data_IF_725362149955
#
_entry.id   IF_725362149955
#
_cell.length_a   1.000
_cell.length_b   1.000
_cell.length_c   1.000
_cell.angle_alpha   90.00
_cell.angle_beta   90.00
_cell.angle_gamma   90.00
#
_symmetry.space_group_name_H-M   'P 1'
#
loop_
_entity.id
_entity.type
_entity.pdbx_description
1 polymer ?
#
# COMPACT_ATOMS: atom_id res chain seq x y z
N UNK A 1 10.59 -2.19 18.39
CA UNK A 1 11.14 -0.43 18.77
C UNK A 1 10.98 0.63 19.52
N UNK A 2 10.42 1.51 19.11
CA UNK A 2 9.61 2.71 20.51
C UNK A 2 10.03 2.05 21.88
N UNK A 3 8.99 1.12 22.43
CA UNK A 3 9.29 0.60 23.16
C UNK A 3 10.47 -0.02 23.71
N UNK A 4 11.36 -0.55 23.32
CA UNK A 4 13.24 -0.92 23.31
C UNK A 4 13.63 0.24 23.93
N UNK A 5 13.25 1.32 23.18
CA UNK A 5 13.93 2.34 23.31
C UNK A 5 14.08 3.04 24.58
N UNK A 6 12.56 3.56 25.06
CA UNK A 6 12.34 3.89 26.42
C UNK A 6 13.00 3.37 27.31
N UNK A 7 12.67 1.65 27.70
CA UNK A 7 13.32 0.82 28.57
C UNK A 7 15.03 1.31 28.31
N UNK A 8 15.54 1.80 27.75
CA UNK A 8 16.92 1.47 27.02
C UNK A 8 17.79 3.42 27.75
N UNK A 9 17.00 4.35 27.38
CA UNK A 9 16.52 5.85 27.64
C UNK A 9 16.78 5.39 29.54
N UNK A 10 15.92 4.79 29.75
CA UNK A 10 15.78 4.58 31.27
C UNK A 10 16.68 3.66 31.78
N UNK A 11 17.80 3.16 31.35
CA UNK A 11 18.55 2.56 31.56
C UNK A 11 18.58 1.21 32.02
N UNK A 12 17.12 0.70 31.04
CA UNK A 12 16.49 -0.79 31.80
C UNK A 12 17.34 -1.39 30.66
N UNK A 13 18.01 -2.69 30.56
CA UNK A 13 17.89 -3.43 29.46
C UNK A 13 16.96 -4.65 29.98
N UNK A 14 15.80 -5.54 29.03
CA UNK A 14 14.87 -6.47 29.17
C UNK A 14 15.54 -7.73 29.16
N UNK A 15 16.15 -8.26 28.69
CA UNK A 15 16.88 -9.77 28.46
C UNK A 15 16.43 -11.02 28.08
N UNK A 16 15.35 -10.91 27.93
CA UNK A 16 14.09 -11.81 27.75
C UNK A 16 12.98 -11.73 26.87
N UNK A 17 13.62 -10.84 25.89
CA UNK A 17 12.31 -10.34 24.67
C UNK A 17 11.83 -11.34 23.89
N UNK A 18 10.64 -11.78 24.04
CA UNK A 18 10.31 -12.88 22.90
C UNK A 18 8.76 -12.49 22.78
N UNK A 19 8.67 -13.21 22.05
CA UNK A 19 6.95 -12.93 20.83
C UNK A 19 5.97 -12.86 22.33
N UNK A 20 6.28 -13.95 23.64
CA UNK A 20 5.31 -14.17 24.86
C UNK A 20 5.54 -12.97 25.64
N UNK A 21 6.66 -12.22 25.41
CA UNK A 21 6.42 -10.64 26.55
C UNK A 21 6.14 -9.78 25.64
N UNK A 22 5.60 -10.11 24.35
CA UNK A 22 4.92 -8.81 23.55
C UNK A 22 2.74 -9.07 23.59
N UNK A 23 2.66 -8.57 24.45
CA UNK A 23 0.88 -8.16 24.49
C UNK A 23 0.48 -6.96 23.87
N UNK A 24 -0.78 -7.52 23.10
CA UNK A 24 -1.80 -6.93 22.18
C UNK A 24 -2.53 -6.16 23.18
N UNK A 25 -2.74 -4.87 22.55
CA UNK A 25 -4.05 -4.00 23.11
C UNK A 25 -4.71 -3.74 21.66
N UNK A 26 -6.18 -3.71 21.92
CA UNK A 26 -6.70 -2.45 21.02
C UNK A 26 -6.83 -1.65 21.83
N UNK A 27 -6.37 -0.21 21.05
CA UNK A 27 -6.94 1.29 21.17
C UNK A 27 -7.01 1.78 20.02
N UNK A 28 -8.60 1.52 19.98
CA UNK A 28 -9.56 2.49 19.23
C UNK A 28 -9.19 2.22 17.74
N UNK A 29 -9.17 0.67 17.93
CA UNK A 29 -9.09 -0.08 16.23
C UNK A 29 -7.94 0.06 15.63
N UNK A 30 -6.56 -0.06 16.47
CA UNK A 30 -5.62 -0.08 16.18
C UNK A 30 -4.90 -0.81 17.07
N UNK A 31 -3.99 -1.95 17.19
CA UNK A 31 -3.50 -2.85 17.85
C UNK A 31 -2.76 -2.31 18.30
N UNK A 32 -1.91 -2.05 19.07
CA UNK A 32 -0.89 -1.43 20.35
C UNK A 32 0.04 -2.56 20.91
N UNK A 33 0.87 -2.74 20.48
CA UNK A 33 1.95 -4.29 21.03
C UNK A 33 3.12 -3.11 22.58
N UNK A 34 2.78 -3.80 23.18
CA UNK A 34 3.29 -3.47 24.63
C UNK A 34 4.54 -4.51 25.15
N UNK A 35 5.33 -4.26 25.43
CA UNK A 35 6.48 -5.23 26.51
C UNK A 35 5.88 -5.22 27.73
N UNK A 36 6.24 -6.62 27.94
CA UNK A 36 5.92 -6.96 29.69
C UNK A 36 6.60 -8.06 29.80
N UNK A 37 6.72 -8.43 31.17
CA UNK A 37 7.54 -9.47 31.86
C UNK A 37 8.68 -8.39 32.11
N UNK A 38 9.26 -7.60 32.97
CA UNK A 38 10.44 -7.27 33.29
C UNK A 38 11.52 -8.13 34.88
N UNK A 39 10.65 -9.06 34.89
CA UNK A 39 11.39 -9.90 36.01
C UNK A 39 13.03 -10.71 35.58
N UNK A 40 13.01 -10.30 34.47
CA UNK A 40 14.42 -10.79 34.26
C UNK A 40 15.18 -9.31 33.51
N UNK A 41 14.56 -8.05 33.96
CA UNK A 41 14.90 -6.50 33.55
C UNK A 41 16.22 -6.67 34.66
N UNK A 42 17.24 -5.52 34.14
CA UNK A 42 18.14 -5.48 35.07
C UNK A 42 18.67 -3.77 34.78
N UNK A 43 18.93 -3.12 35.95
CA UNK A 43 19.28 -1.43 36.01
C UNK A 43 20.92 -1.42 35.63
N UNK A 44 21.17 -1.28 34.52
CA UNK A 44 22.63 -0.42 34.64
C UNK A 44 23.52 0.38 35.37
N UNK A 45 22.71 1.15 36.24
CA UNK A 45 23.48 1.70 37.49
C UNK A 45 24.02 1.08 38.71
N UNK A 46 23.65 -0.06 38.70
CA UNK A 46 24.20 -1.37 39.50
C UNK A 46 25.27 -1.78 39.29
N UNK A 47 26.71 -1.38 38.96
CA UNK A 47 27.78 -1.41 38.37
C UNK A 47 28.30 -3.18 38.50
N UNK A 48 27.86 -3.71 37.53
CA UNK A 48 28.28 -5.11 37.49
C UNK A 48 27.92 -5.49 36.02
N UNK A 49 29.15 -5.83 35.55
CA UNK A 49 29.34 -6.24 34.20
C UNK A 49 28.63 -7.86 34.63
N UNK A 50 27.45 -8.09 33.73
CA UNK A 50 26.21 -8.88 34.20
C UNK A 50 26.29 -10.49 34.11
N UNK A 51 26.60 -11.34 34.76
CA UNK A 51 26.85 -12.73 34.19
C UNK A 51 26.17 -13.80 34.37
N UNK A 52 24.39 -13.31 35.03
CA UNK A 52 23.19 -14.23 35.01
C UNK A 52 22.71 -14.87 33.82
N UNK A 53 22.78 -16.33 33.72
CA UNK A 53 22.42 -17.20 32.28
C UNK A 53 20.78 -17.47 32.82
N UNK A 54 19.83 -16.51 32.37
CA UNK A 54 18.30 -16.53 32.37
C UNK A 54 18.12 -15.82 30.68
N UNK A 55 16.50 -16.82 30.57
CA UNK A 55 16.02 -16.45 29.29
C UNK A 55 15.43 -17.18 28.67
N UNK A 56 14.40 -17.46 27.82
CA UNK A 56 14.45 -18.39 26.60
C UNK A 56 15.33 -18.53 25.51
N UNK A 57 16.27 -19.58 25.69
CA UNK A 57 17.68 -19.61 24.76
C UNK A 57 17.23 -19.57 23.43
N UNK A 58 16.11 -20.16 22.67
CA UNK A 58 15.61 -19.46 21.62
C UNK A 58 15.82 -18.29 20.96
N UNK A 59 15.63 -16.72 21.38
CA UNK A 59 15.70 -15.26 21.12
C UNK A 59 16.97 -14.65 22.12
N UNK A 60 18.07 -15.72 22.72
CA UNK A 60 19.09 -14.90 23.14
C UNK A 60 20.14 -14.44 22.25
N UNK A 61 20.95 -13.84 23.14
CA UNK A 61 21.83 -13.21 22.16
C UNK A 61 23.01 -14.31 22.57
N UNK A 62 24.15 -14.23 21.62
CA UNK A 62 25.54 -15.13 21.57
C UNK A 62 26.14 -15.19 22.82
N UNK A 63 26.37 -13.61 23.01
CA UNK A 63 27.50 -13.29 24.15
C UNK A 63 26.74 -14.13 25.66
N UNK A 64 25.41 -13.65 25.66
CA UNK A 64 24.93 -14.62 27.29
C UNK A 64 25.34 -16.30 26.91
N UNK A 65 25.35 -17.08 25.79
CA UNK A 65 25.97 -18.69 26.24
C UNK A 65 27.02 -18.00 26.31
N UNK A 66 27.69 -17.34 26.39
CA UNK A 66 29.36 -17.37 26.30
C UNK A 66 29.85 -16.90 28.13
N UNK A 67 28.90 -16.41 28.95
CA UNK A 67 28.87 -16.07 30.21
C UNK A 67 29.81 -14.57 30.13
N UNK A 68 30.10 -13.96 28.89
CA UNK A 68 30.82 -12.76 28.43
C UNK A 68 30.07 -11.79 28.59
N UNK A 69 30.62 -10.65 29.33
CA UNK A 69 30.19 -9.25 29.31
C UNK A 69 28.67 -8.69 28.51
N UNK A 70 27.58 -8.25 28.68
CA UNK A 70 26.59 -8.00 27.49
C UNK A 70 26.32 -6.77 27.53
N UNK A 71 25.72 -5.77 27.03
CA UNK A 71 25.22 -4.58 27.03
C UNK A 71 23.99 -4.63 26.60
N UNK A 72 23.34 -3.24 25.96
CA UNK A 72 21.59 -3.23 25.66
C UNK A 72 21.57 -3.86 24.42
N UNK A 73 22.97 -4.50 23.67
CA UNK A 73 22.63 -4.82 21.88
C UNK A 73 22.29 -6.73 22.45
N UNK A 74 22.05 -6.78 23.70
CA UNK A 74 21.16 -8.17 23.45
C UNK A 74 19.65 -8.15 23.69
N UNK A 75 19.06 -7.04 23.42
CA UNK A 75 17.38 -6.70 22.94
C UNK A 75 18.01 -6.74 21.90
N UNK A 76 18.80 -6.04 21.01
CA UNK A 76 18.67 -5.76 19.73
C UNK A 76 18.71 -7.34 18.99
N UNK A 77 19.20 -8.20 19.56
CA UNK A 77 19.06 -9.25 18.84
C UNK A 77 17.74 -9.91 19.02
N UNK A 78 17.37 -10.02 20.37
CA UNK A 78 16.18 -10.88 20.42
C UNK A 78 14.92 -10.23 19.97
N UNK A 79 15.45 -9.07 19.51
CA UNK A 79 14.24 -8.08 18.44
C UNK A 79 14.57 -8.58 17.04
N UNK A 80 15.62 -8.31 16.69
CA UNK A 80 15.99 -8.96 15.29
C UNK A 80 15.61 -10.00 15.31
N UNK A 81 15.34 -10.78 15.86
CA UNK A 81 14.92 -12.65 15.77
C UNK A 81 13.70 -12.54 15.73
N UNK A 82 12.61 -11.63 16.62
CA UNK A 82 11.09 -11.90 16.48
C UNK A 82 10.31 -10.90 15.10
N UNK A 83 11.16 -9.97 14.71
CA UNK A 83 10.90 -9.24 13.40
C UNK A 83 11.43 -10.04 12.15
N UNK A 84 12.34 -10.97 12.16
CA UNK A 84 12.58 -11.96 11.30
C UNK A 84 11.61 -12.65 11.61
N UNK A 85 11.22 -13.56 12.31
CA UNK A 85 9.92 -14.69 12.99
C UNK A 85 8.86 -14.11 12.21
N UNK A 86 8.30 -12.65 12.60
CA UNK A 86 7.33 -12.04 12.49
C UNK A 86 6.78 -11.77 10.59
N UNK A 87 8.22 -12.03 9.56
CA UNK A 87 8.09 -11.88 8.42
C UNK A 87 8.10 -13.15 7.61
N UNK A 88 9.26 -14.00 8.42
CA UNK A 88 8.84 -15.59 7.82
C UNK A 88 8.12 -16.60 8.49
N UNK A 89 7.61 -16.45 9.84
CA UNK A 89 6.56 -17.52 9.93
C UNK A 89 7.72 -18.39 11.26
N UNK A 90 9.20 -18.23 11.28
CA UNK A 90 9.75 -18.80 11.86
C UNK A 90 10.95 -18.26 12.10
N UNK A 91 11.76 -18.74 13.10
CA UNK A 91 13.05 -17.83 13.33
C UNK A 91 14.28 -18.22 12.65
N UNK A 92 15.00 -16.80 12.64
CA UNK A 92 16.21 -16.76 11.37
C UNK A 92 17.11 -17.98 11.61
N UNK A 93 17.49 -18.57 12.35
CA UNK A 93 18.45 -19.68 12.74
C UNK A 93 18.31 -20.99 12.78
N UNK A 94 18.33 -21.88 12.15
CA UNK A 94 18.33 -23.51 12.47
C UNK A 94 17.02 -23.89 14.01
N UNK A 95 15.89 -23.08 13.29
CA UNK A 95 14.87 -22.91 14.42
C UNK A 95 14.13 -24.91 15.03
N UNK A 96 14.85 -25.76 14.62
CA UNK A 96 14.33 -26.86 14.54
C UNK A 96 15.26 -27.31 15.64
N UNK A 97 16.57 -27.17 15.84
CA UNK A 97 17.74 -27.58 16.34
C UNK A 97 17.78 -27.17 18.31
N UNK A 98 18.54 -27.88 18.82
CA UNK A 98 18.33 -27.47 20.21
C UNK A 98 19.56 -26.58 20.34
N UNK A 99 19.38 -25.51 21.21
CA UNK A 99 19.91 -24.06 21.17
C UNK A 99 21.65 -24.85 21.49
N UNK A 100 22.46 -24.82 22.21
CA UNK A 100 23.66 -25.58 22.03
C UNK A 100 23.89 -25.89 20.51
N UNK A 101 23.31 -26.91 20.34
CA UNK A 101 23.62 -27.59 18.95
C UNK A 101 23.42 -26.16 17.66
N UNK A 102 22.48 -25.79 17.92
CA UNK A 102 22.49 -24.36 16.67
C UNK A 102 23.61 -23.57 17.23
N UNK A 103 24.23 -23.04 18.24
CA UNK A 103 25.18 -22.36 18.65
C UNK A 103 26.56 -22.46 17.81
N UNK A 104 26.71 -23.70 18.31
CA UNK A 104 28.09 -23.92 17.37
C UNK A 104 28.21 -24.20 15.72
N UNK A 105 26.70 -24.15 14.98
CA UNK A 105 26.44 -23.82 14.10
C UNK A 105 26.60 -22.06 13.53
N UNK A 106 25.62 -21.49 13.82
CA UNK A 106 25.81 -20.15 13.26
C UNK A 106 26.79 -19.62 13.45
N UNK A 107 27.89 -20.09 14.82
CA UNK A 107 28.52 -19.50 15.30
C UNK A 107 29.68 -19.30 14.14
N UNK A 108 29.42 -19.87 13.07
CA UNK A 108 30.76 -19.52 11.66
C UNK A 108 29.65 -18.98 10.58
N UNK A 109 28.32 -17.86 11.14
CA UNK A 109 28.02 -17.18 9.58
C UNK A 109 28.67 -15.73 9.73
N UNK A 110 28.83 -15.13 8.53
CA UNK A 110 29.24 -13.91 8.36
C UNK A 110 28.44 -12.66 9.04
N UNK A 111 28.42 -11.42 9.35
CA UNK A 111 28.28 -10.78 10.02
C UNK A 111 26.95 -10.09 9.16
N UNK A 112 26.55 -10.14 8.22
CA UNK A 112 25.53 -9.91 7.10
C UNK A 112 24.77 -11.05 7.09
N UNK A 113 24.77 -12.45 7.38
CA UNK A 113 24.08 -13.43 7.23
C UNK A 113 22.74 -13.07 8.54
N UNK A 114 21.44 -12.72 7.90
CA UNK A 114 20.00 -12.82 8.51
C UNK A 114 19.51 -14.35 8.52
N UNK A 115 20.13 -15.26 7.96
CA UNK A 115 18.70 -16.74 7.91
C UNK A 115 20.00 -17.94 7.57
N UNK A 116 19.11 -18.85 8.24
CA UNK A 116 20.51 -20.09 8.41
C UNK A 116 19.21 -21.23 7.97
N UNK A 117 19.48 -22.15 7.05
CA UNK A 117 18.60 -23.21 7.30
C UNK A 117 19.50 -24.71 7.05
N UNK A 118 18.58 -25.64 7.34
CA UNK A 118 19.45 -27.07 7.21
C UNK A 118 18.75 -27.39 5.54
N UNK A 119 19.72 -27.91 4.88
CA UNK A 119 19.22 -28.47 3.63
C UNK A 119 19.41 -30.01 3.97
N UNK A 120 18.64 -30.78 2.60
CA UNK A 120 18.24 -32.20 3.10
C UNK A 120 19.11 -33.08 2.98
N UNK A 121 20.44 -32.68 2.86
CA UNK A 121 21.85 -33.38 2.82
C UNK A 121 22.46 -33.39 4.52
N UNK A 122 21.65 -32.44 5.05
CA UNK A 122 22.33 -31.88 6.48
C UNK A 122 23.23 -30.75 6.26
N UNK A 123 23.34 -30.23 5.26
CA UNK A 123 24.46 -29.06 5.60
C UNK A 123 23.58 -27.78 5.85
N UNK A 124 24.34 -26.64 6.24
CA UNK A 124 23.86 -25.22 6.45
C UNK A 124 23.85 -24.40 5.35
N UNK A 125 22.45 -23.97 5.05
CA UNK A 125 22.55 -22.65 4.07
C UNK A 125 22.86 -21.49 4.84
N UNK A 126 23.90 -20.45 4.40
CA UNK A 126 23.19 -19.54 5.64
C UNK A 126 22.97 -18.39 4.07
N UNK A 127 22.27 -17.02 4.33
CA UNK A 127 21.28 -16.43 3.48
C UNK A 127 21.66 -14.84 3.91
N UNK A 128 22.05 -13.84 3.26
CA UNK A 128 21.62 -12.09 3.57
C UNK A 128 20.67 -11.42 3.35
N UNK A 129 19.76 -12.78 2.22
CA UNK A 129 18.46 -12.30 1.88
C UNK A 129 17.47 -12.86 3.03
N UNK A 130 16.11 -12.49 2.90
CA UNK A 130 14.29 -12.83 3.62
C UNK A 130 14.01 -13.64 3.17
N UNK A 131 13.93 -14.77 2.95
CA UNK A 131 13.25 -16.33 2.71
C UNK A 131 11.59 -16.04 2.26
N UNK A 132 11.79 -16.43 1.18
CA UNK A 132 9.87 -16.43 0.43
C UNK A 132 9.39 -17.94 1.02
N UNK A 133 7.66 -17.47 0.73
CA UNK A 133 7.30 -16.57 0.67
C UNK A 133 7.18 -15.51 2.24
N UNK A 134 6.57 -14.14 1.75
CA UNK A 134 6.64 -13.24 3.13
C UNK A 134 5.74 -12.17 2.06
N UNK A 135 5.37 -11.12 3.09
CA UNK A 135 3.88 -10.35 3.00
C UNK A 135 4.85 -8.89 2.34
N UNK A 136 6.28 -8.76 2.74
CA UNK A 136 6.46 -7.36 2.64
C UNK A 136 6.42 -7.17 1.39
N UNK A 137 6.20 -5.76 0.88
CA UNK A 137 6.18 -5.36 -0.43
C UNK A 137 7.81 -4.95 -0.93
N UNK A 138 8.41 -5.27 -2.46
CA UNK A 138 9.59 -5.24 -3.03
C UNK A 138 10.68 -4.04 -2.40
N UNK A 139 9.54 -3.20 -2.00
CA UNK A 139 10.82 -1.96 -1.87
C UNK A 139 10.86 -1.39 -0.51
N UNK A 140 10.18 -2.16 0.35
CA UNK A 140 10.65 -2.35 1.60
C UNK A 140 12.39 -4.09 2.17
N UNK A 141 11.53 -4.68 1.47
CA UNK A 141 12.89 -5.55 1.09
C UNK A 141 14.33 -5.66 1.80
N UNK A 142 14.77 -4.86 0.94
CA UNK A 142 16.33 -4.67 0.70
C UNK A 142 16.78 -4.03 2.06
N UNK A 143 15.51 -2.46 2.60
CA UNK A 143 16.06 -1.92 3.69
C UNK A 143 15.72 -2.23 5.32
N UNK A 144 14.92 -3.86 4.83
CA UNK A 144 14.41 -4.78 6.28
C UNK A 144 15.80 -5.45 6.30
N UNK A 145 16.24 -6.16 5.09
CA UNK A 145 17.43 -7.01 4.75
C UNK A 145 18.49 -6.37 5.63
N UNK A 146 18.75 -4.99 5.11
CA UNK A 146 20.34 -4.28 6.29
C UNK A 146 19.64 -3.60 7.08
N UNK A 147 18.34 -3.50 7.95
CA UNK A 147 18.26 -3.19 9.00
C UNK A 147 18.58 -4.62 10.24
N UNK A 148 18.14 -6.07 9.48
CA UNK A 148 18.02 -7.53 10.14
C UNK A 148 19.56 -7.61 10.57
N UNK A 149 20.60 -7.48 9.19
CA UNK A 149 21.94 -7.79 9.07
C UNK A 149 22.52 -7.16 10.20
N UNK A 150 21.89 -5.79 10.68
CA UNK A 150 22.84 -5.05 11.95
C UNK A 150 22.02 -5.66 13.11
N UNK A 151 20.96 -6.49 13.19
CA UNK A 151 20.30 -6.78 14.46
C UNK A 151 20.32 -7.44 14.59
N UNK A 152 20.51 -8.36 14.00
CA UNK A 152 21.47 -10.09 13.78
C UNK A 152 22.67 -10.41 13.44
N UNK A 153 23.73 -8.85 14.06
CA UNK A 153 24.69 -9.07 13.78
C UNK A 153 25.77 -10.34 15.25
N UNK A 154 26.00 -11.12 14.99
CA UNK A 154 27.33 -12.01 15.89
C UNK A 154 27.86 -10.89 17.34
N UNK A 155 28.81 -10.16 16.58
CA UNK A 155 29.36 -9.07 17.24
C UNK A 155 28.46 -8.71 17.81
N UNK A 156 28.42 -8.34 19.10
CA UNK A 156 27.91 -7.46 20.33
C UNK A 156 28.29 -5.89 19.82
N UNK A 157 29.35 -5.68 19.66
CA UNK A 157 30.45 -4.51 19.69
C UNK A 157 29.33 -3.47 18.11
N UNK A 158 29.51 -4.71 17.07
CA UNK A 158 28.85 -4.11 15.98
C UNK A 158 27.45 -3.98 15.94
N UNK A 159 27.03 -4.72 16.43
CA UNK A 159 25.61 -5.26 16.65
C UNK A 159 24.48 -3.72 16.77
N UNK A 160 23.33 -3.22 16.20
CA UNK A 160 22.84 -2.16 15.90
C UNK A 160 23.68 -1.21 15.29
N UNK A 161 24.37 -1.07 14.42
CA UNK A 161 25.00 0.09 13.95
C UNK A 161 25.84 1.28 14.44
N UNK A 162 26.49 1.03 15.67
CA UNK A 162 26.61 1.98 16.18
C UNK A 162 25.68 3.04 16.66
N UNK A 163 26.69 4.14 16.96
CA UNK A 163 25.75 5.70 17.51
C UNK A 163 25.96 6.98 16.31
N UNK A 164 24.92 7.23 15.29
CA UNK A 164 25.01 8.12 14.74
C UNK A 164 25.72 9.68 15.43
N UNK A 165 26.95 10.04 14.64
CA UNK A 165 27.55 10.72 15.28
C UNK A 165 26.57 12.33 15.77
N UNK A 166 25.43 12.56 15.01
CA UNK A 166 24.57 13.73 15.17
C UNK A 166 24.01 13.84 16.12
N UNK A 167 22.87 12.39 15.99
CA UNK A 167 21.68 12.23 16.79
C UNK A 167 22.00 11.77 18.44
N UNK A 168 23.35 10.96 18.12
CA UNK A 168 23.88 10.08 19.20
C UNK A 168 22.64 9.02 19.70
N UNK A 169 21.74 8.55 18.52
CA UNK A 169 20.84 7.67 18.43
C UNK A 169 21.40 6.19 17.96
N UNK A 170 20.90 5.23 18.28
CA UNK A 170 21.57 4.20 17.67
C UNK A 170 21.07 3.67 16.33
N UNK A 171 22.22 3.88 14.93
CA UNK A 171 21.62 3.44 14.01
C UNK A 171 20.53 2.76 13.15
N UNK A 172 20.47 1.73 14.12
CA UNK A 172 19.22 0.88 14.06
C UNK A 172 17.71 1.20 13.90
N UNK A 173 18.09 1.88 15.01
CA UNK A 173 16.42 2.68 15.59
C UNK A 173 16.36 3.94 14.63
N UNK A 174 17.02 4.74 13.86
CA UNK A 174 16.89 5.45 12.58
C UNK A 174 16.69 4.92 11.54
N UNK A 175 17.29 3.34 11.18
CA UNK A 175 16.66 3.17 9.66
C UNK A 175 15.20 2.65 10.34
N UNK A 176 15.02 2.18 11.13
CA UNK A 176 13.86 1.68 11.41
C UNK A 176 12.68 2.97 11.28
N UNK A 177 13.39 3.73 11.69
CA UNK A 177 12.73 5.06 11.83
C UNK A 177 12.05 5.52 10.15
N UNK A 178 13.38 5.52 9.75
CA UNK A 178 13.62 6.05 7.92
C UNK A 178 12.63 4.50 7.01
N UNK A 179 12.78 3.58 7.69
CA UNK A 179 12.01 2.51 6.74
C UNK A 179 9.96 2.85 7.10
N UNK A 180 9.32 2.85 8.79
CA UNK A 180 8.17 3.60 9.12
C UNK A 180 7.76 4.69 8.67
N UNK A 181 8.73 5.83 8.12
CA UNK A 181 8.21 7.08 7.28
C UNK A 181 8.44 6.68 6.12
N UNK A 182 9.12 5.42 5.46
CA UNK A 182 8.29 5.60 3.83
C UNK A 182 6.92 5.61 3.22
N UNK A 183 6.72 7.01 2.27
CA UNK A 183 5.47 6.95 2.10
C UNK A 183 5.48 5.98 0.53
N UNK A 184 4.54 4.80 0.44
CA UNK A 184 4.71 3.89 -0.39
C UNK A 184 3.10 4.02 -1.09
N UNK A 185 3.09 4.24 -2.41
CA UNK A 185 1.76 3.72 -3.02
C UNK A 185 1.53 2.02 -3.42
N UNK A 186 0.70 1.73 -3.42
CA UNK A 186 0.60 0.34 -4.09
C UNK A 186 -0.73 1.19 -5.45
N UNK A 187 0.06 0.37 -6.07
CA UNK A 187 -1.04 0.66 -7.40
C UNK A 187 -1.50 -0.72 -7.95
N UNK A 188 -2.71 -0.90 -8.20
CA UNK A 188 -3.30 -1.95 -8.99
C UNK A 188 -4.00 -2.00 -10.65
N UNK A 189 -2.67 -2.58 -11.37
CA UNK A 189 -3.25 -2.47 -12.79
C UNK A 189 -4.72 -3.26 -12.99
N UNK A 190 -5.84 -2.62 -13.39
CA UNK A 190 -6.68 -3.38 -13.74
C UNK A 190 -6.87 -4.48 -14.90
N UNK A 191 -5.86 -3.89 -15.55
CA UNK A 191 -5.63 -4.71 -17.09
C UNK A 191 -4.91 -6.18 -17.16
N UNK A 192 -3.73 -6.00 -16.01
CA UNK A 192 -2.99 -6.86 -15.97
C UNK A 192 -2.86 -7.81 -14.60
N UNK A 193 -3.80 -7.28 -13.17
CA UNK A 193 -4.04 -7.81 -12.54
C UNK A 193 -2.21 -7.92 -11.59
N UNK A 194 -1.66 -6.83 -12.02
CA UNK A 194 -0.12 -6.91 -11.66
C UNK A 194 -0.52 -5.62 -10.24
N UNK A 195 0.27 -5.66 -9.54
CA UNK A 195 0.89 -4.88 -7.87
C UNK A 195 1.93 -3.96 -7.97
N UNK A 196 1.88 -2.45 -8.54
CA UNK A 196 3.59 -1.59 -9.06
C UNK A 196 3.17 -1.03 -7.45
N UNK A 197 4.24 -1.11 -6.98
CA UNK A 197 4.60 -0.27 -5.87
C UNK A 197 5.68 0.48 -6.15
N UNK A 198 5.42 1.74 -5.99
CA UNK A 198 6.18 3.42 -5.91
C UNK A 198 6.25 3.78 -4.19
N UNK A 199 8.07 4.40 -4.21
CA UNK A 199 7.68 5.24 -3.34
C UNK A 199 7.97 6.76 -3.85
N UNK A 200 6.91 7.17 -2.63
CA UNK A 200 6.53 9.02 -3.12
C UNK A 200 7.63 9.67 -2.55
N UNK A 201 8.43 10.26 -3.06
CA UNK A 201 8.93 11.89 -2.66
C UNK A 201 7.88 13.00 -2.25
N UNK A 202 7.94 13.63 -0.98
CA UNK A 202 6.97 14.23 -0.43
C UNK A 202 6.58 15.19 -1.53
N UNK A 203 7.50 16.05 -2.26
CA UNK A 203 6.92 17.23 -3.26
C UNK A 203 6.48 16.74 -4.21
N UNK A 204 6.37 15.61 -4.96
CA UNK A 204 6.56 14.29 -6.11
C UNK A 204 4.78 15.02 -6.13
N UNK A 205 4.67 15.25 -7.72
CA UNK A 205 3.41 15.78 -8.66
C UNK A 205 2.90 14.45 -8.75
N UNK A 206 1.27 14.36 -8.92
CA UNK A 206 0.89 13.71 -9.66
C UNK A 206 1.18 12.99 -10.91
N UNK A 207 1.76 13.68 -12.06
CA UNK A 207 2.09 14.10 -13.25
C UNK A 207 3.39 13.04 -13.26
N UNK A 208 4.51 13.31 -12.16
CA UNK A 208 6.08 12.76 -12.06
C UNK A 208 5.54 11.52 -11.94
N UNK A 209 4.66 10.82 -10.49
CA UNK A 209 4.00 9.67 -10.97
C UNK A 209 3.73 8.93 -11.86
N UNK A 210 2.60 9.77 -12.60
CA UNK A 210 2.39 8.85 -13.78
C UNK A 210 3.17 8.45 -14.76
N UNK A 211 4.04 9.46 -15.03
CA UNK A 211 5.63 9.22 -16.37
C UNK A 211 5.89 7.82 -15.47
N UNK A 212 6.43 7.39 -14.52
CA UNK A 212 6.63 6.39 -13.54
C UNK A 212 5.47 4.91 -13.67
N UNK A 213 4.43 5.39 -13.77
CA UNK A 213 3.67 4.63 -13.72
C UNK A 213 3.63 3.75 -15.86
N UNK A 214 3.46 5.20 -16.46
CA UNK A 214 3.65 4.67 -18.08
C UNK A 214 4.63 3.89 -18.14
N UNK A 215 6.35 3.92 -17.41
CA UNK A 215 7.75 3.36 -17.91
C UNK A 215 7.14 1.65 -17.36
N UNK A 216 6.40 1.56 -16.17
CA UNK A 216 6.24 0.07 -15.47
C UNK A 216 4.88 -0.50 -16.30
N UNK A 217 3.93 0.38 -16.36
CA UNK A 217 2.51 -0.48 -17.40
C UNK A 217 2.44 -0.42 -19.00
N UNK A 218 3.11 0.85 -19.60
CA UNK A 218 2.98 0.99 -20.77
C UNK A 218 1.93 1.82 -20.92
N UNK A 219 1.02 1.98 -20.30
CA UNK A 219 -0.29 2.91 -20.24
C UNK A 219 0.32 4.32 -20.46
N UNK A 220 0.22 5.03 -21.22
CA UNK A 220 0.15 6.46 -21.55
C UNK A 220 -0.38 7.63 -20.39
N UNK A 221 0.28 8.23 -19.92
CA UNK A 221 -0.15 9.54 -19.06
C UNK A 221 -1.62 10.05 -19.15
N UNK A 222 -2.25 10.21 -20.30
CA UNK A 222 -3.42 10.69 -20.39
C UNK A 222 -3.93 9.29 -20.93
N UNK A 223 -3.88 8.42 -20.88
CA UNK A 223 -5.36 7.19 -20.55
C UNK A 223 -4.77 6.42 -19.52
N UNK A 224 -4.38 7.20 -18.81
CA UNK A 224 -4.55 6.38 -17.25
C UNK A 224 -5.59 7.32 -16.03
N UNK A 225 -6.78 6.41 -15.52
CA UNK A 225 -7.56 6.53 -15.01
C UNK A 225 -7.24 6.07 -13.52
N UNK A 226 -6.77 6.95 -12.20
CA UNK A 226 -6.43 6.70 -11.39
C UNK A 226 -7.54 6.67 -10.20
N UNK A 227 -7.77 5.66 -9.69
CA UNK A 227 -9.28 5.69 -8.53
C UNK A 227 -8.84 5.15 -7.49
N UNK A 228 -9.24 6.12 -6.51
CA UNK A 228 -9.62 4.99 -4.86
C UNK A 228 -10.11 4.35 -4.99
N UNK A 229 -10.42 3.50 -3.73
CA UNK A 229 -11.47 2.79 -3.31
C UNK A 229 -12.86 3.55 -3.54
N UNK A 230 -12.78 4.63 -3.01
CA UNK A 230 -13.97 5.66 -3.17
C UNK A 230 -14.50 5.72 -4.57
N UNK A 231 -13.64 5.42 -5.46
CA UNK A 231 -14.31 5.48 -6.70
C UNK A 231 -14.09 6.93 -6.89
N UNK A 232 -13.12 7.65 -6.38
CA UNK A 232 -12.66 9.16 -6.71
C UNK A 232 -11.83 8.74 -7.41
N UNK A 233 -11.64 9.84 -8.18
CA UNK A 233 -10.43 9.67 -9.56
C UNK A 233 -9.34 11.29 -8.86
N UNK A 234 -7.92 10.39 -8.75
CA UNK A 234 -7.13 11.23 -8.04
C UNK A 234 -6.95 12.67 -8.76
N UNK A 235 -7.12 13.79 -8.24
CA UNK A 235 -6.62 15.81 -8.45
C UNK A 235 -5.32 15.92 -9.25
N UNK A 236 -4.99 16.18 -10.56
CA UNK A 236 -4.21 16.42 -11.05
C UNK A 236 -3.64 17.93 -10.53
N UNK A 237 -4.36 18.50 -9.82
CA UNK A 237 -3.76 19.65 -9.17
C UNK A 237 -2.83 19.20 -7.98
N UNK A 238 -3.27 18.19 -7.18
CA UNK A 238 -2.88 17.87 -6.03
C UNK A 238 -1.01 16.86 -6.25
N UNK A 239 -0.78 16.95 -5.03
CA UNK A 239 0.69 16.34 -4.90
C UNK A 239 0.06 14.85 -5.06
N UNK A 240 1.26 13.62 -4.96
CA UNK A 240 0.99 12.44 -5.52
C UNK A 240 1.20 11.74 -4.04
N UNK A 241 1.20 12.42 -2.54
CA UNK A 241 0.71 12.14 -1.83
C UNK A 241 -0.47 11.84 -1.08
N UNK A 242 -1.42 12.58 -2.17
CA UNK A 242 -2.81 12.12 -2.05
C UNK A 242 -3.55 10.56 -1.98
N UNK A 243 -2.25 9.81 -2.33
CA UNK A 243 -2.94 8.45 -2.72
C UNK A 243 -2.57 7.21 -1.41
N UNK A 244 -1.98 8.49 -0.73
CA UNK A 244 -1.21 7.26 1.00
C UNK A 244 -2.35 8.37 1.63
N UNK A 245 -3.04 7.14 2.54
CA UNK A 245 -3.56 8.21 3.14
C UNK A 245 -3.10 7.60 4.87
N UNK A 246 -2.25 8.51 5.58
CA UNK A 246 -1.74 8.15 7.15
C UNK A 246 -2.99 8.02 7.78
N UNK A 247 -2.99 6.71 8.30
CA UNK A 247 -4.62 6.55 9.04
C UNK A 247 -3.90 5.34 10.14
N UNK A 248 -5.43 4.56 10.50
CA UNK A 248 -4.96 3.47 11.32
C UNK A 248 -4.94 2.61 11.16
N UNK A 249 -5.05 2.50 9.55
CA UNK A 249 -5.48 1.06 9.23
C UNK A 249 -3.50 0.34 8.36
N UNK A 250 -3.41 -0.20 8.40
CA UNK A 250 -1.73 -0.74 8.70
C UNK A 250 -1.57 -0.30 7.34
N UNK A 251 0.00 -0.34 6.54
CA UNK A 251 0.60 0.77 5.37
C UNK A 251 0.09 -0.34 4.24
N UNK A 252 -0.32 -1.45 4.28
CA UNK A 252 -0.90 -2.42 3.09
C UNK A 252 -2.22 -2.10 2.56
N UNK A 253 -2.78 -1.07 3.30
CA UNK A 253 -4.32 -0.85 2.92
C UNK A 253 -5.26 -0.17 2.33
N UNK A 254 -4.14 0.58 1.59
CA UNK A 254 -4.97 1.57 1.21
C UNK A 254 -4.01 1.00 -0.73
N UNK A 255 -4.84 1.17 -1.36
CA UNK A 255 -4.58 0.86 -2.88
C UNK A 255 -5.63 1.77 -3.72
N UNK A 256 -4.52 2.16 -4.78
CA UNK A 256 -4.82 2.78 -6.25
C UNK A 256 -5.05 2.14 -7.32
N UNK A 257 -6.17 1.87 -7.90
CA UNK A 257 -6.59 1.01 -8.91
C UNK A 257 -6.29 1.79 -10.33
N UNK A 258 -5.21 1.21 -11.08
CA UNK A 258 -5.13 1.79 -12.59
C UNK A 258 -5.94 1.28 -13.67
N UNK A 259 -6.87 1.76 -14.21
CA UNK A 259 -7.56 1.89 -15.33
C UNK A 259 -7.06 2.51 -16.77
N UNK A 260 -7.16 1.87 -17.86
CA UNK A 260 -6.64 2.22 -19.25
C UNK A 260 -7.92 2.87 -19.88
N UNK A 261 -7.95 4.18 -19.80
CA UNK A 261 -9.14 4.76 -20.79
C UNK A 261 -8.95 3.81 -22.37
N UNK A 262 -7.82 3.59 -23.12
CA UNK A 262 -8.04 3.33 -24.29
C UNK A 262 -8.61 1.71 -24.44
N UNK A 263 -9.00 1.43 -23.37
CA UNK A 263 -9.22 0.20 -24.04
C UNK A 263 -10.95 -0.46 -23.23
N UNK A 264 -11.28 -0.76 -23.92
CA UNK A 264 -13.34 -0.92 -23.75
C UNK A 264 -13.67 -2.01 -23.06
N UNK A 265 -12.73 -3.18 -23.07
CA UNK A 265 -13.02 -4.34 -22.29
C UNK A 265 -11.45 -5.18 -22.28
N UNK A 266 -11.02 -5.22 -21.07
CA UNK A 266 -9.93 -6.25 -20.96
C UNK A 266 -9.94 -7.53 -20.70
N UNK A 267 -8.93 -7.81 -21.57
CA UNK A 267 -8.63 -9.04 -22.32
C UNK A 267 -7.46 -9.69 -21.40
N UNK A 268 -7.47 -11.28 -20.78
CA UNK A 268 -6.00 -11.88 -20.09
C UNK A 268 -4.97 -12.00 -21.55
N UNK A 269 -3.91 -12.46 -20.68
CA UNK A 269 -3.80 -13.43 -19.52
C UNK A 269 -3.27 -12.24 -18.61
N UNK A 270 -4.24 -12.22 -17.09
CA UNK A 270 -3.91 -11.53 -16.15
C UNK A 270 -2.76 -12.33 -15.79
N UNK A 271 -1.66 -11.68 -14.48
CA UNK A 271 -0.60 -12.42 -13.46
C UNK A 271 -1.32 -13.19 -12.53
N UNK A 272 -1.00 -14.25 -12.52
CA UNK A 272 -1.16 -15.02 -11.35
C UNK A 272 -0.11 -15.43 -10.68
N UNK A 273 -0.28 -15.58 -9.32
CA UNK A 273 0.86 -15.61 -8.38
C UNK A 273 1.25 -17.30 -8.79
N UNK A 274 2.68 -17.41 -8.45
CA UNK A 274 3.50 -18.46 -8.82
C UNK A 274 3.56 -19.69 -7.44
N UNK A 275 3.28 -20.76 -7.67
CA UNK A 275 3.58 -21.80 -6.71
C UNK A 275 5.16 -21.51 -6.48
N UNK A 276 5.43 -22.03 -5.37
CA UNK A 276 7.26 -22.29 -4.87
C UNK A 276 7.34 -23.56 -5.51
N UNK A 277 8.67 -23.76 -5.20
CA UNK A 277 9.07 -24.86 -5.83
C UNK A 277 8.89 -26.27 -4.80
N UNK A 278 8.59 -25.75 -3.82
CA UNK A 278 8.10 -26.86 -2.87
C UNK A 278 6.56 -27.29 -2.62
N UNK A 279 5.46 -26.47 -3.11
CA UNK A 279 4.33 -26.69 -3.42
C UNK A 279 4.31 -26.84 -4.99
N UNK A 280 4.74 -27.04 -5.79
CA UNK A 280 5.06 -27.67 -7.20
C UNK A 280 5.37 -29.24 -6.83
N UNK A 281 6.37 -29.29 -5.86
CA UNK A 281 6.83 -30.65 -6.02
C UNK A 281 5.52 -31.62 -5.50
N UNK A 282 4.56 -30.77 -4.44
CA UNK A 282 3.50 -31.58 -4.02
C UNK A 282 2.11 -31.84 -4.81
N UNK A 283 1.96 -30.82 -5.83
CA UNK A 283 0.69 -30.89 -6.73
C UNK A 283 1.29 -31.64 -8.00
N UNK A 284 2.49 -31.77 -7.82
CA UNK A 284 3.21 -32.67 -9.37
C UNK A 284 3.03 -34.11 -8.78
N UNK A 285 3.32 -34.25 -7.78
CA UNK A 285 3.31 -35.86 -6.74
C UNK A 285 2.19 -35.91 -5.40
N UNK A 286 1.06 -35.96 -5.74
CA UNK A 286 -0.10 -35.58 -4.95
C UNK A 286 0.17 -37.06 -3.75
N UNK A 287 1.19 -38.32 -3.88
CA UNK A 287 1.00 -39.65 -3.35
C UNK A 287 2.50 -39.28 -2.53
N UNK A 288 3.68 -38.27 -2.68
CA UNK A 288 4.61 -38.67 -2.01
C UNK A 288 4.26 -38.81 -0.28
N UNK A 289 5.59 -39.06 -0.23
CA UNK A 289 5.76 -39.60 1.89
C UNK A 289 6.90 -38.53 2.33
N UNK A 290 6.28 -37.45 2.61
CA UNK A 290 7.43 -36.52 3.32
C UNK A 290 7.24 -36.23 4.64
N UNK A 291 8.78 -36.33 5.32
CA UNK A 291 8.94 -36.03 6.73
C UNK A 291 7.63 -35.44 7.12
N UNK A 292 7.11 -34.86 8.65
CA UNK A 292 6.20 -33.98 8.83
C UNK A 292 6.61 -32.74 8.95
N UNK A 293 8.05 -32.54 9.76
CA UNK A 293 9.22 -31.07 9.50
C UNK A 293 8.50 -30.34 8.39
N UNK A 294 9.06 -31.34 7.02
CA UNK A 294 8.56 -30.80 5.48
C UNK A 294 7.39 -30.57 5.53
N UNK A 295 6.67 -31.51 5.75
CA UNK A 295 5.01 -31.28 4.85
C UNK A 295 4.81 -29.79 6.12
N UNK A 296 4.88 -29.71 7.01
CA UNK A 296 4.22 -28.57 7.88
C UNK A 296 4.82 -27.34 7.09
N UNK A 297 5.94 -26.74 6.44
CA UNK A 297 6.88 -25.78 5.85
C UNK A 297 5.93 -25.89 4.53
N UNK A 298 5.64 -26.64 4.09
CA UNK A 298 4.61 -27.11 2.24
C UNK A 298 3.32 -26.64 2.32
N UNK A 299 2.74 -27.76 3.28
CA UNK A 299 1.27 -27.14 4.04
C UNK A 299 1.09 -25.98 4.06
N UNK A 300 2.31 -24.95 5.09
CA UNK A 300 1.91 -23.67 5.33
C UNK A 300 1.79 -22.95 3.98
N UNK A 301 2.84 -23.10 3.12
CA UNK A 301 3.10 -22.47 1.98
C UNK A 301 2.00 -22.32 1.00
N UNK A 302 1.42 -23.86 0.95
CA UNK A 302 0.11 -24.09 -0.02
C UNK A 302 -1.35 -23.05 0.54
N UNK A 303 -1.51 -23.13 1.91
CA UNK A 303 -2.10 -23.06 2.47
C UNK A 303 -1.96 -21.50 2.16
N UNK A 304 -1.37 -20.31 2.37
CA UNK A 304 -0.63 -19.09 2.64
C UNK A 304 -0.97 -18.51 0.60
N UNK A 305 -0.40 -19.89 0.06
CA UNK A 305 -0.88 -19.48 -1.94
C UNK A 305 -2.38 -19.46 -2.17
N UNK A 306 -3.30 -20.29 -1.58
CA UNK A 306 -4.46 -20.57 -1.45
C UNK A 306 -5.16 -18.83 -0.68
N UNK A 307 -4.96 -18.68 0.68
CA UNK A 307 -5.35 -17.16 1.35
C UNK A 307 -4.47 -15.96 0.10
N UNK A 308 -3.62 -15.98 -0.41
CA UNK A 308 -3.16 -15.12 -1.48
C UNK A 308 -4.22 -15.27 -2.51
N UNK A 309 -4.57 -15.95 -3.35
CA UNK A 309 -5.72 -16.26 -4.52
C UNK A 309 -6.62 -15.46 -3.59
N UNK A 310 -7.58 -15.69 -2.31
CA UNK A 310 -8.43 -14.95 -2.37
C UNK A 310 -8.40 -13.56 -1.71
N UNK A 311 -7.58 -13.42 -1.20
CA UNK A 311 -6.68 -11.76 -1.30
C UNK A 311 -6.82 -11.29 -2.25
N UNK A 312 -6.12 -11.31 -3.42
CA UNK A 312 -5.87 -11.09 -4.92
C UNK A 312 -7.33 -11.00 -5.36
N UNK A 313 -8.22 -11.98 -5.37
CA UNK A 313 -9.57 -11.46 -6.21
C UNK A 313 -10.31 -10.82 -5.36
N UNK A 314 -10.05 -10.66 -3.91
CA UNK A 314 -11.01 -9.72 -2.92
C UNK A 314 -10.55 -7.88 -3.46
N UNK A 315 -9.01 -7.90 -3.97
CA UNK A 315 -8.59 -6.59 -4.19
C UNK A 315 -9.00 -6.15 -5.94
N UNK A 316 -9.29 -7.08 -6.61
CA UNK A 316 -9.87 -7.00 -8.08
C UNK A 316 -11.11 -6.61 -7.89
N UNK A 317 -12.02 -7.23 -7.21
CA UNK A 317 -13.28 -7.05 -6.82
C UNK A 317 -13.68 -5.32 -6.05
N UNK A 318 -12.62 -5.24 -5.44
CA UNK A 318 -12.55 -3.63 -4.87
C UNK A 318 -12.29 -2.35 -5.63
N UNK A 319 -11.58 -2.81 -6.98
CA UNK A 319 -11.03 -2.25 -8.30
C UNK A 319 -12.29 -1.52 -8.99
N UNK A 320 -13.34 -3.31 -9.22
CA UNK A 320 -14.48 -3.37 -9.83
C UNK A 320 -15.20 -2.08 -9.19
N UNK A 321 -15.85 -2.13 -7.76
CA UNK A 321 -16.81 -1.51 -7.39
C UNK A 321 -15.99 0.03 -7.34
N UNK A 322 -14.90 0.16 -7.20
CA UNK A 322 -14.49 1.57 -7.13
C UNK A 322 -14.62 2.03 -8.54
N UNK A 323 -14.51 1.40 -9.98
CA UNK A 323 -15.00 1.94 -11.24
C UNK A 323 -16.90 1.73 -11.14
N UNK A 324 -17.22 1.26 -10.55
CA UNK A 324 -18.85 1.26 -10.24
C UNK A 324 -19.24 2.75 -9.76
N UNK A 325 -18.58 2.99 -8.12
CA UNK A 325 -18.56 3.77 -7.52
C UNK A 325 -18.66 5.25 -8.28
N UNK A 326 -16.99 5.34 -9.68
CA UNK A 326 -16.60 6.74 -10.17
C UNK A 326 -18.09 6.53 -11.55
N UNK A 327 -18.54 5.53 -12.01
CA UNK A 327 -19.73 5.24 -13.14
C UNK A 327 -20.94 5.84 -12.36
N UNK A 328 -21.29 5.73 -11.32
CA UNK A 328 -22.49 6.32 -10.34
C UNK A 328 -22.37 7.94 -10.09
N UNK A 329 -21.27 8.09 -10.12
CA UNK A 329 -20.99 9.80 -10.02
C UNK A 329 -20.84 10.33 -11.49
N UNK A 330 -20.65 10.11 -12.25
CA UNK A 330 -20.58 10.20 -13.85
C UNK A 330 -21.90 10.00 -14.10
N UNK A 331 -23.07 9.05 -13.90
CA UNK A 331 -24.33 9.20 -14.55
C UNK A 331 -25.01 9.97 -13.59
N UNK A 332 -24.72 10.68 -12.37
CA UNK A 332 -25.54 11.59 -11.32
C UNK A 332 -25.19 13.09 -12.17
N UNK A 333 -23.75 12.81 -12.51
CA UNK A 333 -23.67 14.61 -12.99
C UNK A 333 -24.06 14.83 -14.08
N UNK A 334 -24.48 13.76 -15.53
CA UNK A 334 -25.01 14.11 -16.41
C UNK A 334 -26.55 13.83 -16.22
N UNK A 335 -27.20 13.30 -15.44
CA UNK A 335 -28.25 13.42 -14.69
C UNK A 335 -28.99 15.17 -14.67
N UNK A 336 -27.82 15.45 -13.73
CA UNK A 336 -28.08 16.94 -13.17
C UNK A 336 -27.94 17.84 -14.52
N UNK A 337 -27.09 17.88 -15.46
CA UNK A 337 -26.52 18.56 -16.80
C UNK A 337 -27.92 18.12 -17.50
N UNK A 338 -28.77 17.00 -17.44
CA UNK A 338 -30.03 16.85 -18.20
C UNK A 338 -30.68 17.80 -17.92
N UNK A 339 -31.44 17.61 -16.57
CA UNK A 339 -32.55 18.54 -15.99
C UNK A 339 -31.95 19.63 -16.44
N UNK A 340 -30.72 20.05 -16.03
CA UNK A 340 -30.65 22.05 -17.04
C UNK A 340 -30.54 22.38 -17.89
N UNK A 341 -29.99 21.31 -19.28
CA UNK A 341 -30.52 21.19 -20.62
C UNK A 341 -31.73 21.25 -20.79
N UNK A 342 -32.78 20.63 -20.17
CA UNK A 342 -34.42 20.65 -20.17
C UNK A 342 -34.96 21.78 -19.63
N UNK A 343 -34.87 22.09 -18.30
CA UNK A 343 -35.06 23.37 -17.77
C UNK A 343 -34.62 24.73 -19.00
N UNK A 344 -33.34 24.98 -19.37
CA UNK A 344 -33.13 25.53 -20.37
C UNK A 344 -33.79 25.37 -21.62
N UNK A 345 -33.89 24.36 -22.19
CA UNK A 345 -34.89 24.18 -23.54
C UNK A 345 -36.26 24.72 -23.15
N UNK A 346 -37.32 24.70 -22.08
CA UNK A 346 -38.10 24.66 -21.59
C UNK A 346 -38.47 26.39 -21.41
N UNK A 347 -37.23 27.26 -20.73
CA UNK A 347 -37.34 29.09 -20.82
C UNK A 347 -37.19 29.61 -22.46
N UNK A 348 -36.33 28.68 -22.89
CA UNK A 348 -36.34 29.32 -24.68
C UNK A 348 -37.63 28.89 -25.50
N UNK A 349 -38.07 27.58 -24.97
CA UNK A 349 -39.85 27.83 -25.89
C UNK A 349 -40.32 28.51 -25.23
N UNK A 350 -40.66 29.06 -24.34
CA UNK A 350 -41.26 29.74 -23.36
C UNK A 350 -40.86 31.27 -24.45
N UNK A 351 -39.93 31.71 -24.26
CA UNK A 351 -39.55 32.69 -24.29
C UNK A 351 -39.60 32.76 -26.31
N UNK A 352 -39.74 31.75 -26.96
CA UNK A 352 -40.00 31.96 -28.78
C UNK A 352 -41.32 31.92 -28.52
N UNK A 353 -42.13 31.46 -27.99
CA UNK A 353 -44.09 31.78 -27.73
C UNK A 353 -44.15 32.96 -27.58
N UNK A 354 -43.53 33.47 -26.83
CA UNK A 354 -43.70 35.08 -26.18
C UNK A 354 -43.33 35.90 -27.42
N UNK A 355 -41.83 35.41 -28.22
CA UNK A 355 -41.65 36.32 -28.90
C UNK A 355 -42.73 36.55 -30.41
N UNK A 356 -43.20 34.80 -30.78
CA UNK A 356 -43.81 34.82 -31.77
C UNK A 356 -45.09 35.72 -31.77
N UNK A 357 -45.48 35.38 -30.37
CA UNK A 357 -46.64 36.19 -29.94
C UNK A 357 -46.99 37.73 -30.39
N UNK A 358 -45.40 37.89 -29.70
CA UNK A 358 -45.29 39.72 -30.09
C UNK A 358 -45.20 40.03 -31.48
N UNK A 359 -44.23 39.52 -32.30
CA UNK A 359 -43.82 39.96 -33.32
C UNK A 359 -45.37 39.66 -34.13
N UNK A 360 -46.42 38.55 -34.75
CA UNK A 360 -47.61 38.72 -35.34
C UNK A 360 -48.63 39.98 -34.62
N UNK A 361 -48.37 40.32 -33.35
CA UNK A 361 -49.26 41.34 -32.71
C UNK A 361 -48.42 42.57 -33.70
N UNK A 362 -47.36 42.92 -33.53
CA UNK A 362 -46.64 43.94 -34.26
C UNK A 362 -46.85 44.27 -35.86
N UNK A 363 -46.65 42.66 -36.48
CA UNK A 363 -46.81 42.88 -37.99
C UNK A 363 -48.27 42.70 -38.27
N UNK A 364 -49.33 42.65 -37.23
CA UNK A 364 -50.77 42.72 -37.59
C UNK A 364 -51.38 44.23 -37.96
N UNK A 365 -50.62 44.96 -36.31
CA UNK A 365 -51.08 46.32 -36.39
C UNK A 365 -50.23 47.51 -37.21
N UNK A 366 -49.18 47.10 -37.92
CA UNK A 366 -48.24 48.09 -38.33
C UNK A 366 -48.75 47.84 -40.04
N UNK A 367 -49.73 46.15 -40.16
CA UNK A 367 -50.50 46.35 -41.84
C UNK A 367 -51.66 47.35 -41.67
N UNK A 368 -52.38 47.69 -40.38
CA UNK A 368 -53.71 48.19 -40.13
C UNK A 368 -53.22 49.40 -40.55
N UNK A 369 -52.05 49.66 -40.12
CA UNK A 369 -52.04 51.86 -39.94
C UNK A 369 -51.28 52.10 -41.68
N UNK A 370 -51.09 51.18 -41.75
CA UNK A 370 -49.92 51.46 -43.04
C UNK A 370 -50.97 52.39 -44.30
N UNK A 371 -52.31 52.26 -44.15
CA UNK A 371 -52.82 53.12 -45.25
C UNK A 371 -52.77 54.62 -44.72
N UNK A 372 -52.72 54.69 -42.88
CA UNK A 372 -53.32 56.73 -42.11
C UNK A 372 -52.06 56.73 -41.01
N UNK A 373 -50.77 55.96 -41.30
CA UNK A 373 -49.70 56.08 -40.22
C UNK A 373 -48.29 55.96 -40.82
N UNK A 374 -47.23 55.77 -39.92
CA UNK A 374 -46.28 55.63 -40.19
C UNK A 374 -45.19 54.23 -40.90
N UNK A 375 -44.72 54.69 -41.91
CA UNK A 375 -45.13 53.36 -43.23
C UNK A 375 -43.59 53.46 -43.01
N UNK A 376 -42.84 52.32 -43.21
CA UNK A 376 -41.19 51.96 -43.56
C UNK A 376 -40.98 50.57 -43.73
N UNK A 377 -40.61 50.42 -44.89
CA UNK A 377 -40.65 49.05 -45.52
C UNK A 377 -39.29 48.33 -44.99
N UNK A 378 -38.41 48.65 -44.67
CA UNK A 378 -37.02 48.56 -43.70
C UNK A 378 -37.38 47.84 -42.81
N UNK A 379 -38.27 48.44 -41.92
CA UNK A 379 -38.73 47.87 -40.94
C UNK A 379 -39.45 46.61 -40.68
N UNK A 380 -40.59 46.16 -41.88
CA UNK A 380 -41.36 44.99 -42.40
C UNK A 380 -40.21 44.20 -42.36
N UNK A 381 -39.42 44.28 -43.55
CA UNK A 381 -38.37 42.77 -43.88
C UNK A 381 -37.73 42.96 -42.61
N UNK A 382 -37.10 43.59 -41.74
CA UNK A 382 -35.93 43.55 -40.57
C UNK A 382 -37.30 42.23 -39.32
N UNK A 383 -38.49 42.99 -39.18
CA UNK A 383 -39.24 42.03 -38.67
C UNK A 383 -39.42 40.69 -39.39
N UNK A 384 -39.91 40.53 -40.44
CA UNK A 384 -40.11 39.27 -41.16
C UNK A 384 -39.09 38.02 -41.07
N UNK A 385 -37.74 38.87 -41.23
CA UNK A 385 -36.51 37.96 -41.36
C UNK A 385 -36.46 37.28 -39.94
N UNK A 386 -36.98 38.27 -38.39
CA UNK A 386 -36.46 37.55 -37.27
C UNK A 386 -37.69 36.82 -36.96
N UNK A 387 -38.51 36.84 -37.18
CA UNK A 387 -40.00 35.93 -37.51
C UNK A 387 -39.31 34.32 -37.96
N UNK A 388 -39.06 34.26 -38.97
CA UNK A 388 -38.38 33.70 -39.61
C UNK A 388 -37.18 32.47 -38.67
N UNK A 389 -35.95 33.78 -38.26
CA UNK A 389 -35.14 33.11 -37.61
C UNK A 389 -35.56 32.37 -36.26
N UNK A 390 -36.80 33.17 -35.23
CA UNK A 390 -37.28 32.79 -34.50
C UNK A 390 -37.87 30.91 -34.41
N UNK A 391 -38.41 31.45 -35.99
CA UNK A 391 -39.24 29.44 -35.95
C UNK A 391 -37.61 28.53 -36.61
N UNK A 392 -36.43 29.16 -36.89
CA UNK A 392 -35.29 28.07 -37.11
C UNK A 392 -34.99 27.50 -36.19
N UNK A 393 -35.03 28.63 -34.88
CA UNK A 393 -34.89 28.14 -33.28
C UNK A 393 -35.44 27.13 -32.99
N UNK A 394 -36.42 27.26 -32.83
CA UNK A 394 -37.74 26.23 -32.31
C UNK A 394 -37.73 25.04 -33.01
N UNK A 395 -36.96 24.92 -33.70
CA UNK A 395 -36.73 23.06 -34.73
C UNK A 395 -35.86 22.81 -33.88
N UNK A 396 -34.73 23.20 -32.88
CA UNK A 396 -33.40 23.30 -32.34
C UNK A 396 -33.87 22.67 -30.94
N UNK A 397 -35.39 23.07 -30.19
CA UNK A 397 -35.34 23.24 -28.91
C UNK A 397 -36.39 22.04 -28.67
N UNK A 398 -36.48 20.84 -29.94
CA UNK A 398 -37.17 19.74 -29.18
C UNK A 398 -36.07 18.75 -29.69
N UNK A 399 -35.24 18.82 -28.12
CA UNK A 399 -34.31 17.80 -27.67
C UNK A 399 -35.15 17.15 -26.22
#
# INVERSE_FOLDING_TARGET
GSGIQYLHENRIIHRDLKPENIVLQDEGGKIVHKIIDLGYAKDLDQGSLCTSFVGTLQYLAPELFENKSYSVTVDYWSFGTMVFECIAGFRPFLHNLQPFTWHEKIRKKDPKHIFASEEMNGEVRFSTHLPQPHSLCGLIVEPMENWLQLMLNWDPQQRGGGLDPETSRPNCFLIMDRILNLKIVHILNMTSAKIVSFLLHPEESLHSLQIRIEFETGISTGNQELLLETGICLDPRKPASQCVIDGVRGWDSYMVYLFDKSKTVYDGPFASRSLSDCVNYIVQDSKIQLPIPQLRKVWAEAVHYVIGLKEDYSRLFQGQRAAMLSLLRYNANLIKMKNNMVSASQQLKAKLEFFHQSIRLDLERYSDQMAYGISSEKMLKAWKEMEEKASQCAQVGDI
#
